data_IF_338542666891
#
_entry.id   IF_338542666891
#
_cell.length_a   1.000
_cell.length_b   1.000
_cell.length_c   1.000
_cell.angle_alpha   90.00
_cell.angle_beta   90.00
_cell.angle_gamma   90.00
#
_symmetry.space_group_name_H-M   'P 1'
#
loop_
_entity.id
_entity.type
_entity.pdbx_description
1 polymer ?
#
# COMPACT_ATOMS: atom_id res chain seq x y z
N UNK A 1 -8.16 -5.02 11.77
CA UNK A 1 -7.98 -5.81 10.46
C UNK A 1 -7.61 -4.57 9.77
N UNK A 2 -6.37 -4.45 8.83
CA UNK A 2 -6.49 -4.12 7.35
C UNK A 2 -6.66 -4.56 6.47
N UNK A 3 -7.35 -3.58 5.34
CA UNK A 3 -7.82 -3.67 4.09
C UNK A 3 -7.10 -3.81 3.02
N UNK A 4 -5.96 -3.06 3.14
CA UNK A 4 -5.11 -2.27 2.04
C UNK A 4 -4.00 -3.95 1.85
N UNK A 5 -3.60 -4.39 0.33
CA UNK A 5 -2.82 -5.21 0.06
C UNK A 5 -1.48 -5.00 0.59
N UNK A 6 -1.16 -3.87 0.36
CA UNK A 6 0.62 -3.21 1.13
C UNK A 6 0.68 -2.97 2.26
N UNK A 7 -0.06 -3.20 3.00
CA UNK A 7 -0.23 -3.19 4.39
C UNK A 7 1.63 -3.75 4.93
N UNK A 8 2.07 -3.04 5.79
CA UNK A 8 2.20 -2.22 6.37
C UNK A 8 2.03 -0.42 5.60
N UNK A 9 1.44 0.27 6.32
CA UNK A 9 1.54 1.83 5.59
C UNK A 9 2.52 2.74 5.95
N UNK A 10 2.70 3.25 4.87
CA UNK A 10 4.71 3.78 5.26
C UNK A 10 3.86 5.40 5.42
N UNK A 11 4.68 6.86 5.20
CA UNK A 11 4.55 7.48 5.24
C UNK A 11 3.63 7.97 4.44
N UNK A 12 2.92 8.86 4.39
CA UNK A 12 1.99 9.40 3.22
C UNK A 12 3.06 10.39 2.49
N UNK A 13 2.37 10.67 1.16
CA UNK A 13 3.08 11.88 0.69
C UNK A 13 2.65 13.04 0.60
N UNK A 14 1.87 13.37 1.65
CA UNK A 14 1.24 14.53 2.04
C UNK A 14 2.61 15.14 3.38
N UNK A 15 3.37 14.69 3.20
CA UNK A 15 4.27 14.80 4.49
C UNK A 15 4.09 14.40 5.81
N UNK A 16 3.15 13.56 6.28
CA UNK A 16 2.73 12.76 7.59
C UNK A 16 3.49 11.75 7.65
N UNK A 17 4.35 11.73 8.75
CA UNK A 17 4.90 10.68 9.08
C UNK A 17 4.42 9.21 10.06
N UNK A 18 4.44 8.27 9.63
CA UNK A 18 3.27 6.78 9.77
C UNK A 18 2.36 7.06 9.88
N UNK A 19 1.85 7.60 8.75
CA UNK A 19 0.43 7.62 8.28
C UNK A 19 -0.26 6.52 8.26
N UNK A 20 -1.44 6.01 9.05
CA UNK A 20 -2.51 5.51 9.16
C UNK A 20 -4.00 5.96 8.71
N UNK A 21 -4.75 4.83 8.61
CA UNK A 21 -6.01 5.10 7.87
C UNK A 21 -6.73 6.33 8.24
N UNK A 22 -6.45 6.91 9.82
CA UNK A 22 -7.28 7.59 10.13
C UNK A 22 -6.83 9.20 9.68
N UNK A 23 -5.36 9.16 9.07
CA UNK A 23 -4.71 10.24 8.76
C UNK A 23 -5.84 10.02 6.90
N UNK A 24 -5.53 8.78 6.49
CA UNK A 24 -5.91 8.87 4.58
C UNK A 24 -7.32 9.41 5.01
N UNK A 25 -8.34 9.03 6.00
CA UNK A 25 -9.36 9.89 5.62
C UNK A 25 -9.90 11.03 5.58
N UNK A 26 -8.83 11.90 5.86
CA UNK A 26 -8.56 13.42 5.85
C UNK A 26 -7.49 13.69 5.28
N UNK A 27 -7.06 13.10 4.44
CA UNK A 27 -5.91 13.32 4.11
C UNK A 27 -5.70 14.35 2.42
N UNK A 28 -5.04 15.70 2.26
CA UNK A 28 -5.74 16.46 1.55
C UNK A 28 -5.56 16.04 -0.18
N UNK A 29 -4.44 15.07 -0.17
CA UNK A 29 -4.57 14.25 -1.30
C UNK A 29 -5.54 13.42 -2.09
N UNK A 30 -6.26 13.13 -1.02
CA UNK A 30 -7.36 12.25 -0.88
C UNK A 30 -8.52 13.22 -1.10
N UNK A 31 -9.29 14.01 -0.90
CA UNK A 31 -9.98 14.99 -0.38
C UNK A 31 -11.07 14.62 -1.89
N UNK A 32 -10.92 14.91 -2.79
CA UNK A 32 -11.71 14.98 -4.29
C UNK A 32 -12.40 13.37 -4.12
N UNK A 33 -11.66 12.78 -4.28
CA UNK A 33 -12.12 10.81 -4.21
C UNK A 33 -13.06 10.68 -2.74
N UNK A 34 -13.00 11.01 -1.81
CA UNK A 34 -13.35 10.82 -1.01
C UNK A 34 -14.89 11.79 -0.96
N UNK A 35 -15.04 13.01 -1.25
CA UNK A 35 -16.15 13.56 -2.00
C UNK A 35 -16.86 12.96 -2.47
N UNK A 36 -16.17 12.52 -3.67
CA UNK A 36 -17.27 11.15 -4.94
C UNK A 36 -17.44 10.16 -4.15
N UNK A 37 -17.14 9.93 -2.75
CA UNK A 37 -17.25 8.59 -2.56
C UNK A 37 -18.17 8.44 -2.12
N UNK A 38 -18.02 9.86 -0.89
CA UNK A 38 -19.47 10.49 -0.20
C UNK A 38 -20.94 10.89 -0.80
N UNK A 39 -20.18 10.86 -2.59
CA UNK A 39 -21.75 11.61 -2.48
C UNK A 39 -22.82 10.62 -3.31
N UNK A 40 -21.93 9.03 -2.97
CA UNK A 40 -22.96 8.05 -2.45
C UNK A 40 -23.95 7.89 -1.58
N UNK A 41 -25.37 8.14 -2.65
CA UNK A 41 -26.14 8.63 -1.53
C UNK A 41 -26.69 7.87 0.11
N UNK A 42 -25.79 6.79 0.10
CA UNK A 42 -26.19 5.85 1.93
C UNK A 42 -24.74 5.89 2.33
N UNK A 43 -24.01 6.82 1.69
CA UNK A 43 -22.54 7.33 2.20
C UNK A 43 -22.53 8.40 3.52
N UNK A 44 -23.45 9.60 2.82
CA UNK A 44 -23.66 10.67 3.42
C UNK A 44 -23.39 11.04 4.82
N UNK A 45 -24.06 10.01 5.64
CA UNK A 45 -23.69 10.23 6.97
C UNK A 45 -22.60 9.69 8.06
N UNK A 46 -21.93 8.77 6.96
CA UNK A 46 -21.03 7.67 7.70
C UNK A 46 -19.82 8.46 7.81
N UNK A 47 -19.11 8.70 8.91
CA UNK A 47 -18.38 8.88 9.71
C UNK A 47 -16.88 8.36 8.97
N UNK A 48 -16.71 7.26 8.34
CA UNK A 48 -15.70 5.95 8.10
C UNK A 48 -16.57 5.49 6.93
N UNK A 49 -16.45 5.76 5.66
CA UNK A 49 -17.57 5.77 4.37
C UNK A 49 -16.44 4.60 3.98
N UNK A 50 -14.87 4.60 3.55
CA UNK A 50 -14.12 3.09 3.40
C UNK A 50 -14.33 2.04 4.57
N UNK A 51 -14.34 2.04 5.75
CA UNK A 51 -15.03 1.24 6.64
C UNK A 51 -16.31 0.76 6.40
N UNK A 52 -17.50 1.52 6.17
CA UNK A 52 -18.66 1.10 6.15
C UNK A 52 -18.55 -0.21 4.47
N UNK A 53 -18.02 1.02 3.59
CA UNK A 53 -18.46 -0.24 2.07
C UNK A 53 -17.68 -1.63 2.49
N UNK A 54 -16.60 -1.12 3.48
CA UNK A 54 -15.86 -2.68 3.30
C UNK A 54 -16.85 -3.84 3.59
N UNK A 55 -17.17 -3.11 4.75
CA UNK A 55 -18.13 -4.23 6.17
C UNK A 55 -19.61 -4.53 5.42
N UNK A 56 -19.81 -4.34 4.35
CA UNK A 56 -21.31 -4.08 3.80
C UNK A 56 -20.97 -4.70 2.32
N UNK A 57 -20.12 -4.74 1.51
CA UNK A 57 -19.48 -5.33 0.61
C UNK A 57 -20.77 -6.76 0.01
N UNK A 58 -21.42 -6.61 -1.11
CA UNK A 58 -22.17 -7.69 -1.70
C UNK A 58 -20.86 -8.84 -1.88
N UNK A 59 -21.48 -10.07 -1.07
CA UNK A 59 -20.08 -11.36 -1.40
C UNK A 59 -20.43 -12.08 -2.88
N UNK A 60 -21.44 -11.12 -3.66
CA UNK A 60 -22.03 -11.78 -4.94
C UNK A 60 -21.44 -10.81 -6.05
N UNK A 61 -20.92 -10.87 -6.80
CA UNK A 61 -20.48 -9.94 -7.93
C UNK A 61 -21.73 -9.27 -8.64
N UNK A 62 -22.97 -10.31 -8.63
CA UNK A 62 -24.23 -9.68 -9.16
C UNK A 62 -24.32 -8.46 -8.13
N UNK A 63 -24.45 -8.78 -6.51
CA UNK A 63 -24.77 -7.77 -5.95
C UNK A 63 -23.64 -6.36 -5.68
N UNK A 64 -22.48 -6.37 -6.68
CA UNK A 64 -21.74 -5.69 -6.58
C UNK A 64 -22.53 -4.93 -7.98
N UNK A 65 -22.40 -4.89 -8.93
CA UNK A 65 -23.47 -4.79 -9.79
C UNK A 65 -24.79 -3.67 -9.79
N UNK A 66 -25.37 -4.31 -8.84
CA UNK A 66 -26.81 -3.45 -8.76
C UNK A 66 -26.65 -2.43 -7.49
N UNK A 67 -27.56 -1.33 -7.61
CA UNK A 67 -28.03 -0.18 -7.22
C UNK A 67 -26.82 0.34 -6.13
N UNK A 68 -26.22 0.48 -5.13
CA UNK A 68 -25.99 1.39 -4.66
C UNK A 68 -24.43 1.32 -5.00
N UNK A 69 -24.01 -0.04 -4.78
CA UNK A 69 -22.82 -0.65 -4.98
C UNK A 69 -21.77 -0.34 -6.36
N UNK A 70 -22.77 -0.28 -7.15
CA UNK A 70 -22.63 -0.07 -8.94
C UNK A 70 -21.85 1.37 -8.84
N UNK A 71 -21.78 1.90 -8.02
CA UNK A 71 -20.72 3.56 -8.12
C UNK A 71 -20.14 3.35 -6.95
N UNK A 72 -20.38 3.38 -5.87
CA UNK A 72 -19.54 3.05 -4.75
C UNK A 72 -18.55 2.02 -4.43
N UNK A 73 -18.46 0.76 -4.88
CA UNK A 73 -17.57 -0.31 -5.60
C UNK A 73 -16.14 0.11 -5.87
N UNK A 74 -16.76 0.60 -7.41
CA UNK A 74 -15.43 1.90 -8.75
C UNK A 74 -14.71 2.45 -7.36
N UNK A 75 -15.48 3.40 -7.44
CA UNK A 75 -15.20 4.83 -6.25
C UNK A 75 -14.16 4.46 -5.02
N UNK A 76 -14.36 3.25 -4.01
CA UNK A 76 -13.80 2.28 -3.00
C UNK A 76 -12.46 2.24 -3.72
N UNK A 77 -12.48 1.22 -4.80
CA UNK A 77 -11.40 0.56 -5.51
C UNK A 77 -10.39 2.01 -5.97
N UNK A 78 -10.78 3.36 -6.50
CA UNK A 78 -9.52 4.28 -6.66
C UNK A 78 -9.26 5.01 -5.28
N UNK A 79 -10.15 4.65 -4.41
CA UNK A 79 -9.41 5.96 -2.91
C UNK A 79 -8.57 4.41 -2.78
N UNK A 80 -8.87 3.21 -2.40
CA UNK A 80 -7.97 2.26 -2.27
C UNK A 80 -6.33 2.49 -2.89
N UNK A 81 -6.34 2.30 -3.95
CA UNK A 81 -5.37 2.07 -5.20
C UNK A 81 -4.55 3.27 -4.66
N UNK A 82 -5.61 5.14 -4.78
CA UNK A 82 -4.85 5.82 -4.68
C UNK A 82 -4.32 6.13 -2.75
N UNK A 83 -4.36 5.42 -2.04
CA UNK A 83 -3.66 5.59 -0.81
C UNK A 83 -2.93 4.76 -1.00
N UNK A 84 -2.48 3.50 -1.23
CA UNK A 84 -1.63 2.43 -2.19
C UNK A 84 -0.15 3.28 -2.35
N UNK A 85 -1.06 3.93 -3.45
CA UNK A 85 0.40 4.81 -4.04
C UNK A 85 0.66 5.86 -3.30
N UNK A 86 0.18 6.42 -2.82
CA UNK A 86 0.57 7.91 -1.51
C UNK A 86 1.07 7.31 -0.63
N UNK A 87 0.71 5.76 -0.43
CA UNK A 87 1.88 5.36 0.92
C UNK A 87 3.33 4.40 0.25
N UNK A 88 2.87 3.90 -0.82
CA UNK A 88 4.16 3.32 -1.63
C UNK A 88 4.90 3.46 -2.37
N UNK A 89 4.59 5.14 -2.98
CA UNK A 89 5.33 5.70 -4.36
C UNK A 89 6.77 5.14 -4.73
N UNK A 90 7.80 4.66 -4.00
CA UNK A 90 8.77 4.23 -4.10
C UNK A 90 9.04 3.00 -4.11
N UNK A 91 8.21 1.66 -3.90
CA UNK A 91 8.58 0.55 -3.67
C UNK A 91 8.67 -0.05 -4.98
N UNK A 92 8.46 0.62 -6.19
CA UNK A 92 8.64 -0.29 -7.73
C UNK A 92 10.28 -0.74 -7.98
N UNK A 93 10.98 -0.27 -7.62
CA UNK A 93 12.15 -0.46 -8.30
C UNK A 93 13.47 -0.60 -7.24
N UNK A 94 13.49 -0.52 -5.84
CA UNK A 94 14.32 -1.20 -4.92
C UNK A 94 14.04 -1.14 -3.31
N UNK A 95 13.58 -2.81 -3.31
CA UNK A 95 14.75 -3.42 -3.03
C UNK A 95 14.36 -4.66 -2.95
N UNK A 96 14.86 -5.84 -3.98
CA UNK A 96 15.19 -6.88 -3.74
C UNK A 96 16.76 -6.21 -3.18
N UNK A 97 17.37 -6.44 -2.09
CA UNK A 97 18.63 -6.95 -1.84
C UNK A 97 18.84 -8.01 -2.18
N UNK A 98 19.65 -8.65 -3.34
CA UNK A 98 20.08 -9.52 -3.20
C UNK A 98 20.52 -10.31 -1.81
N UNK A 99 19.61 -11.33 -0.88
CA UNK A 99 20.52 -11.74 -0.09
C UNK A 99 21.22 -12.14 -0.37
N UNK A 100 22.50 -11.81 0.62
CA UNK A 100 23.66 -11.81 0.22
C UNK A 100 23.59 -13.82 1.08
N UNK A 101 23.09 -14.48 0.02
CA UNK A 101 24.15 -15.49 0.53
C UNK A 101 25.48 -15.62 0.57
N UNK A 102 25.58 -15.85 2.18
CA UNK A 102 26.67 -16.04 2.64
C UNK A 102 27.99 -16.89 1.89
N UNK A 103 28.34 -16.62 1.08
CA UNK A 103 29.56 -17.86 -0.09
C UNK A 103 30.33 -17.26 0.57
N UNK A 104 30.77 -17.71 1.77
CA UNK A 104 32.06 -17.94 2.36
C UNK A 104 32.66 -19.68 1.72
N UNK A 105 33.00 -19.15 0.16
CA UNK A 105 34.12 -20.32 -0.12
C UNK A 105 34.16 -20.29 -1.04
N UNK A 106 35.15 -19.89 -1.69
CA UNK A 106 36.26 -20.18 -2.33
C UNK A 106 36.75 -17.90 -2.95
N UNK A 107 37.90 -17.99 -2.32
CA UNK A 107 39.20 -16.91 -2.94
C UNK A 107 40.28 -17.15 -1.99
N UNK A 108 40.83 -18.09 -1.32
CA UNK A 108 42.65 -18.11 -1.22
C UNK A 108 43.08 -18.32 -1.88
N UNK A 109 43.92 -17.04 -2.35
CA UNK A 109 45.18 -17.47 -3.18
C UNK A 109 46.19 -17.97 -2.73
N UNK A 110 46.60 -18.92 -2.58
CA UNK A 110 47.81 -19.80 -2.25
C UNK A 110 48.87 -18.61 -1.26
N UNK A 111 49.61 -19.15 -0.20
CA UNK A 111 50.64 -18.13 0.31
C UNK A 111 51.85 -18.42 -0.67
N UNK A 112 52.33 -17.24 -0.90
CA UNK A 112 53.53 -16.79 -1.61
C UNK A 112 54.40 -17.35 -0.52
N UNK A 113 55.45 -18.29 -1.11
CA UNK A 113 56.37 -18.78 -0.15
C UNK A 113 57.42 -17.66 -0.67
N UNK A 114 57.45 -17.02 0.25
CA UNK A 114 59.40 -15.96 0.22
C UNK A 114 60.29 -17.12 1.08
N UNK A 115 61.15 -17.65 -0.10
CA UNK A 115 62.35 -18.57 0.41
C UNK A 115 64.03 -17.54 0.11
N UNK A 116 64.36 -17.26 1.22
CA UNK A 116 65.22 -16.50 1.23
C UNK A 116 67.05 -16.58 0.75
N UNK A 117 67.22 -15.46 0.10
CA UNK A 117 68.58 -15.87 -0.47
C UNK A 117 69.89 -16.69 0.30
N UNK A 118 70.20 -17.41 0.14
CA UNK A 118 72.13 -17.57 0.43
C UNK A 118 72.54 -18.44 -0.82
#
# INVERSE_FOLDING_TARGET
MHWLPSYPLKNCHCGVIAANLEHYSSCSLLLILLEDLKDTPSLRHEQQPIDYILHRLPRSEVGLTLGKWQTAWPALIHVLQKIDYLSHLNDDFNTDEPATEDTTDILNPPPTQSLPLN
#
